data_IF_396672266023
#
_entry.id   IF_396672266023
#
_cell.length_a   1.000
_cell.length_b   1.000
_cell.length_c   1.000
_cell.angle_alpha   90.00
_cell.angle_beta   90.00
_cell.angle_gamma   90.00
#
_symmetry.space_group_name_H-M   'P 1'
#
loop_
_entity.id
_entity.type
_entity.pdbx_description
1 polymer ?
#
# COMPACT_ATOMS: atom_id res chain seq x y z
N UNK A 1 -4.16 -28.22 9.41
CA UNK A 1 -3.57 -27.21 9.27
C UNK A 1 -2.34 -27.00 9.23
N UNK A 2 -2.08 -26.20 8.48
CA UNK A 2 -0.61 -25.46 7.97
C UNK A 2 -0.40 -24.07 9.35
N UNK A 3 0.44 -24.55 10.02
CA UNK A 3 0.58 -23.05 11.26
C UNK A 3 2.33 -22.94 10.68
N UNK A 4 1.81 -21.46 10.24
CA UNK A 4 3.17 -20.55 9.90
C UNK A 4 3.77 -20.12 11.37
N UNK A 5 5.52 -20.25 11.51
CA UNK A 5 6.18 -20.01 12.44
C UNK A 5 5.84 -18.13 13.07
N UNK A 6 5.77 -17.66 14.29
CA UNK A 6 5.89 -16.22 14.62
C UNK A 6 4.49 -15.53 14.87
N UNK A 7 4.33 -14.53 15.12
CA UNK A 7 2.82 -13.56 15.52
C UNK A 7 3.11 -12.79 14.90
N UNK A 8 1.76 -12.09 14.38
CA UNK A 8 1.64 -11.02 13.33
C UNK A 8 2.03 -10.11 13.94
N UNK A 9 2.30 -8.69 13.46
CA UNK A 9 3.35 -7.71 13.69
C UNK A 9 1.96 -6.68 14.06
N UNK A 10 1.14 -7.02 13.82
CA UNK A 10 -0.11 -6.20 14.32
C UNK A 10 -1.67 -6.93 14.92
N UNK A 11 -2.21 -6.30 16.02
CA UNK A 11 -3.39 -7.61 15.68
C UNK A 11 -4.54 -6.76 15.09
N UNK A 12 -4.49 -5.59 13.88
CA UNK A 12 -5.20 -4.92 13.23
C UNK A 12 -4.61 -5.21 11.63
N UNK A 13 -4.63 -4.00 10.71
CA UNK A 13 -3.82 -3.71 9.74
C UNK A 13 -2.85 -2.04 9.88
N UNK A 14 -2.42 -1.57 11.47
CA UNK A 14 -2.30 -0.26 11.43
C UNK A 14 -1.23 -0.58 11.99
N UNK A 15 0.39 0.21 11.73
CA UNK A 15 1.02 -0.19 12.87
C UNK A 15 0.69 1.00 13.99
N UNK A 16 1.15 0.55 15.18
CA UNK A 16 1.33 1.65 16.20
C UNK A 16 2.43 1.83 17.13
N UNK A 17 4.02 0.82 17.02
CA UNK A 17 4.50 0.96 17.54
C UNK A 17 5.54 0.20 16.49
N UNK A 18 7.14 1.17 16.87
CA UNK A 18 7.80 0.00 15.91
C UNK A 18 8.91 -1.63 16.33
N UNK A 19 8.14 -2.39 15.37
CA UNK A 19 8.27 -3.67 15.57
C UNK A 19 9.62 -4.10 16.14
N UNK A 20 10.76 -3.61 15.80
CA UNK A 20 12.22 -3.53 15.70
C UNK A 20 12.71 -4.23 14.82
N UNK A 21 12.13 -4.68 13.66
CA UNK A 21 12.67 -5.95 13.03
C UNK A 21 14.15 -6.04 12.14
N UNK A 22 14.85 -6.92 12.52
CA UNK A 22 15.67 -6.88 11.70
C UNK A 22 15.73 -6.81 10.04
N UNK A 23 17.10 -5.89 10.02
CA UNK A 23 17.40 -5.85 8.18
C UNK A 23 17.14 -6.99 7.56
N UNK A 24 17.61 -8.33 7.94
CA UNK A 24 17.56 -9.33 7.11
C UNK A 24 15.50 -9.78 6.75
N UNK A 25 14.56 -9.31 7.40
CA UNK A 25 13.59 -9.18 7.56
C UNK A 25 12.85 -8.08 6.43
N UNK A 26 13.42 -7.04 6.56
CA UNK A 26 13.15 -6.21 5.34
C UNK A 26 13.84 -6.29 4.13
N UNK A 27 15.25 -7.02 3.96
CA UNK A 27 15.43 -7.56 2.52
C UNK A 27 14.33 -8.78 2.14
N UNK A 28 13.94 -9.54 2.81
CA UNK A 28 12.84 -10.98 2.67
C UNK A 28 12.10 -10.31 2.00
N UNK A 29 11.46 -9.19 2.91
CA UNK A 29 9.82 -8.51 2.21
C UNK A 29 10.24 -7.80 1.09
N UNK A 30 11.05 -7.30 0.43
CA UNK A 30 11.59 -6.65 -0.49
C UNK A 30 11.60 -8.01 -1.66
N UNK A 31 12.75 -9.33 -1.51
CA UNK A 31 13.00 -10.18 -1.98
C UNK A 31 11.25 -10.77 -2.56
N UNK A 32 10.68 -11.05 -1.56
CA UNK A 32 9.07 -11.14 -1.44
C UNK A 32 8.30 -10.72 -2.70
N UNK A 33 8.25 -9.29 -2.53
CA UNK A 33 7.28 -8.52 -3.52
C UNK A 33 7.82 -8.51 -4.40
N UNK A 34 9.28 -8.51 -4.97
CA UNK A 34 10.10 -8.35 -6.57
C UNK A 34 9.55 -10.29 -6.89
N UNK A 35 9.70 -10.72 -6.29
CA UNK A 35 9.23 -12.03 -7.13
C UNK A 35 7.59 -12.30 -6.96
N UNK A 36 6.76 -11.78 -6.37
CA UNK A 36 5.42 -11.43 -6.60
C UNK A 36 5.14 -11.01 -7.62
N UNK A 37 5.72 -9.76 -7.86
CA UNK A 37 5.26 -8.65 -9.05
C UNK A 37 6.08 -8.81 -10.20
N UNK A 38 6.64 -10.22 -10.61
CA UNK A 38 7.56 -11.23 -11.91
C UNK A 38 6.37 -12.03 -12.25
N UNK A 39 5.65 -12.66 -11.75
CA UNK A 39 4.09 -13.40 -12.10
C UNK A 39 2.96 -12.56 -12.87
N UNK A 40 3.10 -13.28 -13.75
CA UNK A 40 1.89 -12.68 -14.66
C UNK A 40 0.40 -12.28 -13.91
N UNK A 41 0.10 -10.84 -14.19
CA UNK A 41 -0.86 -10.75 -13.57
C UNK A 41 -2.18 -11.17 -13.48
N UNK A 42 -3.07 -11.54 -12.90
CA UNK A 42 -4.44 -12.15 -13.47
C UNK A 42 -5.34 -11.21 -13.85
N UNK A 43 -6.13 -11.48 -14.66
CA UNK A 43 -6.74 -10.76 -15.94
C UNK A 43 -7.68 -9.48 -15.34
N UNK A 44 -8.12 -10.46 -13.95
CA UNK A 44 -9.50 -10.01 -13.82
C UNK A 44 -8.87 -8.44 -12.72
N UNK A 45 -10.09 -7.21 -12.84
CA UNK A 45 -10.16 -6.05 -11.89
C UNK A 45 -9.32 -4.99 -12.61
N UNK A 46 -8.44 -4.41 -13.39
CA UNK A 46 -7.85 -3.60 -13.72
C UNK A 46 -8.60 -2.61 -13.57
N UNK A 47 -9.92 -1.92 -14.81
CA UNK A 47 -10.99 -1.37 -14.89
C UNK A 47 -11.36 -0.77 -13.93
N UNK A 48 -11.65 -1.39 -12.86
CA UNK A 48 -12.32 -0.94 -12.19
C UNK A 48 -11.43 0.13 -10.88
N UNK A 49 -10.49 -0.53 -10.82
CA UNK A 49 -9.58 0.44 -10.08
C UNK A 49 -9.01 1.46 -10.43
N UNK A 50 -8.96 1.68 -11.68
CA UNK A 50 -8.84 3.69 -12.51
C UNK A 50 -10.28 4.08 -11.84
N UNK A 51 -11.46 3.74 -12.49
CA UNK A 51 -12.62 4.15 -11.90
C UNK A 51 -12.88 4.57 -10.45
N UNK A 52 -11.88 3.72 -9.60
CA UNK A 52 -12.10 3.58 -8.01
C UNK A 52 -11.51 5.04 -7.62
N UNK A 53 -10.23 4.95 -8.09
CA UNK A 53 -9.33 6.13 -8.01
C UNK A 53 -9.86 7.30 -7.89
N UNK A 54 -10.19 7.59 -9.46
CA UNK A 54 -10.86 9.11 -9.87
C UNK A 54 -12.17 9.22 -9.23
N UNK A 55 -12.80 8.47 -8.92
CA UNK A 55 -13.63 8.73 -8.20
C UNK A 55 -13.52 9.18 -6.36
N UNK A 56 -12.46 8.78 -5.95
CA UNK A 56 -12.25 8.77 -4.02
C UNK A 56 -11.40 9.96 -4.40
N UNK A 57 -10.79 10.14 -5.82
CA UNK A 57 -9.59 11.71 -5.82
C UNK A 57 -11.07 12.97 -5.58
N UNK A 58 -11.91 12.52 -6.85
CA UNK A 58 -12.90 13.78 -6.57
C UNK A 58 -13.39 13.93 -5.73
N UNK A 59 -13.63 12.97 -4.74
CA UNK A 59 -14.69 12.61 -3.57
C UNK A 59 -13.90 13.25 -2.56
N UNK A 60 -12.37 12.98 -2.34
CA UNK A 60 -12.09 13.60 -1.14
C UNK A 60 -11.03 14.84 -1.39
N UNK A 61 -10.36 15.32 -2.69
CA UNK A 61 -9.90 16.23 -3.22
C UNK A 61 -10.32 17.45 -4.07
N UNK A 62 -11.31 16.82 -4.54
CA UNK A 62 -12.26 17.64 -5.48
C UNK A 62 -11.39 17.98 -6.89
N UNK A 63 -10.27 17.05 -7.23
CA UNK A 63 -9.71 16.82 -8.08
C UNK A 63 -10.58 15.96 -9.15
N UNK A 64 -10.37 16.47 -10.43
CA UNK A 64 -10.78 15.39 -11.67
C UNK A 64 -9.07 14.94 -12.30
N UNK A 65 -9.41 13.17 -12.15
CA UNK A 65 -8.27 12.76 -13.02
C UNK A 65 -8.45 12.09 -14.03
N UNK A 66 -9.61 12.59 -14.57
CA UNK A 66 -10.26 11.70 -15.98
C UNK A 66 -8.65 12.20 -17.36
N UNK A 67 -9.12 11.10 -17.74
CA UNK A 67 -7.81 10.90 -18.75
C UNK A 67 -6.12 11.89 -18.27
N UNK A 68 -6.41 11.76 -17.45
CA UNK A 68 -4.70 12.34 -16.47
C UNK A 68 -3.89 11.49 -15.69
N UNK A 69 -4.38 10.34 -16.02
CA UNK A 69 -3.64 9.12 -15.24
C UNK A 69 -2.40 8.59 -15.77
N UNK A 70 -1.26 8.00 -16.04
CA UNK A 70 0.45 7.81 -17.11
C UNK A 70 -0.53 6.52 -17.06
N UNK A 71 -0.13 6.06 -17.76
CA UNK A 71 0.14 4.40 -18.26
C UNK A 71 0.41 3.28 -17.32
N UNK A 72 -0.37 2.60 -16.91
CA UNK A 72 0.05 1.93 -15.56
C UNK A 72 0.44 0.38 -15.64
N UNK A 73 1.80 0.42 -15.06
CA UNK A 73 1.97 -0.89 -15.17
C UNK A 73 1.68 -1.92 -14.48
N UNK A 74 1.46 -2.87 -14.48
CA UNK A 74 0.40 -3.74 -13.72
C UNK A 74 1.12 -5.16 -13.15
N UNK A 75 0.78 -5.56 -12.03
CA UNK A 75 1.75 -6.72 -11.55
C UNK A 75 0.77 -7.60 -11.07
N UNK A 76 1.04 -9.02 -10.11
CA UNK A 76 0.77 -9.31 -9.41
C UNK A 76 0.86 -8.69 -8.14
N UNK A 77 -0.21 -8.38 -7.53
CA UNK A 77 -0.15 -8.23 -5.87
C UNK A 77 -0.20 -8.81 -4.87
N UNK A 78 -0.37 -8.75 -3.62
CA UNK A 78 -1.17 -9.44 -2.36
C UNK A 78 -2.56 -8.50 -2.44
N UNK A 79 -2.47 -7.21 -2.62
CA UNK A 79 -3.37 -6.55 -2.76
C UNK A 79 -4.27 -5.84 -1.23
N UNK A 80 -3.66 -6.82 -0.25
CA UNK A 80 -3.93 -6.40 0.71
C UNK A 80 -2.78 -6.32 2.05
N UNK A 81 -1.88 -5.84 1.75
CA UNK A 81 -0.17 -5.80 2.50
C UNK A 81 -0.22 -4.95 3.63
N UNK A 82 -0.60 -5.03 4.55
CA UNK A 82 -0.78 -4.12 6.01
C UNK A 82 0.19 -5.34 6.70
N UNK A 83 0.01 -4.60 7.69
CA UNK A 83 1.34 -5.32 9.09
C UNK A 83 0.11 -6.49 9.94
N UNK A 84 -1.14 -6.35 10.02
CA UNK A 84 -1.56 -8.27 10.28
C UNK A 84 -1.24 -8.64 9.62
N UNK A 85 -1.37 -8.85 8.32
CA UNK A 85 -0.75 -9.56 7.39
C UNK A 85 0.78 -10.79 7.28
N UNK A 86 1.62 -9.60 8.18
CA UNK A 86 3.23 -9.83 8.08
C UNK A 86 3.43 -10.21 9.31
N UNK A 87 3.74 -11.62 9.32
CA UNK A 87 4.58 -11.87 10.53
C UNK A 87 5.63 -11.47 10.76
N UNK A 88 6.82 -11.37 12.37
CA UNK A 88 8.03 -12.12 12.68
C UNK A 88 8.39 -12.50 13.28
N UNK A 89 9.79 -12.96 14.52
CA UNK A 89 10.56 -12.13 13.62
C UNK A 89 11.14 -12.44 12.41
N UNK A 90 10.98 -13.84 12.04
CA UNK A 90 10.75 -14.42 10.91
C UNK A 90 9.41 -13.92 9.67
N UNK A 91 9.69 -13.61 8.73
CA UNK A 91 9.37 -13.12 7.38
C UNK A 91 7.94 -14.05 6.67
N UNK A 92 6.83 -13.98 7.03
CA UNK A 92 5.29 -14.77 6.73
C UNK A 92 4.81 -13.55 5.88
N UNK A 93 3.90 -14.20 5.05
CA UNK A 93 3.03 -13.30 4.45
C UNK A 93 1.54 -14.06 4.25
N UNK A 94 0.78 -13.51 5.15
CA UNK A 94 -0.34 -14.23 5.77
C UNK A 94 -1.89 -13.31 4.67
N UNK A 95 -2.75 -14.52 4.34
CA UNK A 95 -4.24 -13.78 4.11
C UNK A 95 -4.21 -13.19 2.49
N UNK A 96 -3.48 -14.60 1.73
CA UNK A 96 -3.60 -14.34 0.11
C UNK A 96 -5.06 -14.62 -0.42
N UNK A 97 -6.16 -14.04 0.15
CA UNK A 97 -7.44 -14.18 -0.57
C UNK A 97 -7.62 -13.25 -1.70
N UNK A 98 -6.95 -11.80 -1.28
CA UNK A 98 -7.31 -10.40 -2.11
C UNK A 98 -6.43 -10.21 -3.18
N UNK A 99 -5.65 -11.80 -3.56
CA UNK A 99 -4.58 -11.78 -4.39
C UNK A 99 -5.16 -11.07 -6.05
N UNK A 100 -5.18 -10.38 -6.50
CA UNK A 100 -5.38 -9.53 -7.74
C UNK A 100 -3.75 -9.11 -8.58
N UNK A 101 -4.54 -8.28 -9.29
CA UNK A 101 -3.56 -7.42 -10.82
C UNK A 101 -4.11 -6.02 -9.97
N UNK A 102 -3.06 -5.19 -9.44
CA UNK A 102 -2.59 -3.84 -9.26
C UNK A 102 -1.48 -3.25 -10.14
N UNK A 103 -1.63 -1.20 -9.47
CA UNK A 103 -0.72 -1.28 -10.51
C UNK A 103 1.03 -1.30 -9.61
N UNK A 104 2.19 -1.47 -10.10
CA UNK A 104 2.71 -1.43 -9.45
C UNK A 104 3.46 -0.73 -8.40
N UNK A 105 3.62 -1.55 -7.32
CA UNK A 105 3.94 -1.25 -5.73
C UNK A 105 3.00 -0.90 -5.12
N UNK A 106 1.74 -1.32 -5.60
CA UNK A 106 0.73 -0.88 -4.72
C UNK A 106 0.95 -1.87 -3.12
N UNK A 107 1.22 -2.82 -3.26
CA UNK A 107 1.40 -3.33 -2.16
C UNK A 107 2.08 -2.76 -0.91
N UNK A 108 3.58 -2.24 -1.66
CA UNK A 108 4.65 -1.39 -0.51
C UNK A 108 3.57 0.16 -0.56
N UNK A 109 2.82 0.82 -1.78
CA UNK A 109 2.27 2.22 -1.17
C UNK A 109 0.69 1.37 0.10
N UNK A 110 0.25 0.27 -0.10
CA UNK A 110 -0.54 -0.11 1.03
C UNK A 110 0.48 -0.50 2.39
N UNK A 111 1.20 -0.82 2.67
CA UNK A 111 2.00 -1.23 3.94
C UNK A 111 2.64 0.30 4.31
N UNK A 112 3.12 1.74 3.12
CA UNK A 112 3.39 2.85 3.66
C UNK A 112 2.22 3.41 4.14
N UNK A 113 1.25 3.12 3.67
CA UNK A 113 0.23 3.93 4.46
C UNK A 113 -0.63 3.62 6.06
N UNK A 114 -0.23 2.21 6.21
CA UNK A 114 -0.88 1.75 7.42
C UNK A 114 0.69 2.10 8.68
N UNK A 115 1.79 2.43 7.75
CA UNK A 115 3.01 2.49 8.92
C UNK A 115 2.72 4.40 9.57
N UNK A 116 1.86 4.88 8.44
CA UNK A 116 2.15 6.50 9.17
C UNK A 116 2.13 7.18 10.32
N UNK A 117 1.75 5.98 11.09
CA UNK A 117 1.86 6.20 12.86
C UNK A 117 2.88 6.12 13.59
N UNK A 118 4.00 5.40 12.46
CA UNK A 118 5.39 5.17 13.36
C UNK A 118 5.95 5.88 12.11
N UNK A 119 6.64 7.17 12.28
CA UNK A 119 7.02 7.90 11.04
C UNK A 119 8.45 7.06 10.95
N UNK A 120 9.25 6.47 11.63
CA UNK A 120 10.94 5.79 11.63
C UNK A 120 10.43 4.20 10.54
N UNK A 121 9.45 3.58 10.94
CA UNK A 121 9.11 2.99 9.85
C UNK A 121 8.66 3.15 8.67
N UNK A 122 7.53 3.87 8.67
CA UNK A 122 6.74 4.69 7.58
C UNK A 122 8.17 4.99 6.08
N UNK A 123 9.35 6.02 6.71
CA UNK A 123 10.31 6.42 6.07
C UNK A 123 11.42 4.74 5.81
N UNK A 124 11.30 3.61 6.35
CA UNK A 124 12.17 2.56 5.87
C UNK A 124 10.99 2.01 5.25
N UNK A 125 9.91 1.69 4.74
CA UNK A 125 9.45 1.32 3.72
C UNK A 125 9.09 2.47 2.54
N UNK A 126 9.09 3.65 2.51
CA UNK A 126 9.37 4.53 1.56
C UNK A 126 10.68 4.54 0.91
N UNK A 127 11.94 4.15 1.74
CA UNK A 127 12.96 4.06 1.39
C UNK A 127 12.92 2.20 0.36
N UNK A 128 12.48 1.93 0.94
CA UNK A 128 12.12 0.26 0.17
C UNK A 128 12.05 0.50 -1.50
N UNK A 129 11.16 1.28 -1.48
CA UNK A 129 10.36 1.76 -3.29
C UNK A 129 10.88 2.93 -3.10
N UNK A 130 12.19 3.90 -2.55
CA UNK A 130 12.44 4.86 -3.27
C UNK A 130 12.81 5.32 -4.98
N UNK A 131 12.76 4.49 -5.36
CA UNK A 131 13.43 4.84 -6.86
C UNK A 131 11.83 4.32 -7.83
N UNK A 132 11.10 3.96 -6.88
CA UNK A 132 9.38 3.56 -7.99
C UNK A 132 8.44 4.02 -7.47
N UNK A 133 8.63 4.07 -5.88
CA UNK A 133 6.93 5.36 -5.35
C UNK A 133 7.61 6.73 -6.01
N UNK A 134 8.49 7.17 -6.37
CA UNK A 134 8.70 8.60 -6.60
C UNK A 134 8.19 9.02 -8.05
N UNK A 135 8.32 7.41 -8.85
CA UNK A 135 7.85 7.55 -10.35
C UNK A 135 6.08 7.93 -10.33
N UNK A 136 5.80 8.92 -11.65
CA UNK A 136 4.00 8.36 -11.76
C UNK A 136 3.57 7.23 -11.20
N UNK A 137 3.13 6.43 -11.87
CA UNK A 137 2.99 4.93 -11.20
C UNK A 137 3.00 4.67 -9.75
N UNK A 138 4.57 5.03 -9.46
CA UNK A 138 4.13 4.47 -8.00
C UNK A 138 3.46 5.48 -7.11
N UNK A 139 3.10 6.77 -7.75
CA UNK A 139 2.68 7.63 -7.02
C UNK A 139 1.07 7.53 -7.47
N UNK A 140 0.54 7.28 -8.57
CA UNK A 140 -0.50 6.57 -8.49
C UNK A 140 -1.07 5.14 -7.44
N UNK A 141 -0.18 4.73 -7.40
CA UNK A 141 -0.49 3.46 -6.20
C UNK A 141 -0.36 4.09 -4.67
N UNK A 142 0.35 4.94 -4.58
CA UNK A 142 0.39 5.68 -3.16
C UNK A 142 -0.84 6.68 -3.15
N UNK A 143 -1.32 7.14 -4.30
CA UNK A 143 -2.87 7.50 -3.98
C UNK A 143 -3.76 6.84 -3.87
N UNK A 144 -4.14 5.58 -4.80
CA UNK A 144 -4.61 4.54 -4.34
C UNK A 144 -5.15 3.91 -3.26
N UNK A 145 -3.92 3.79 -2.63
CA UNK A 145 -3.66 2.79 -1.08
C UNK A 145 -4.31 4.42 -0.10
N UNK A 146 -3.83 5.57 -0.42
CA UNK A 146 -4.47 6.49 0.86
C UNK A 146 -5.87 6.78 0.17
N UNK A 147 -6.29 6.84 -0.44
CA UNK A 147 -8.27 6.93 -1.18
C UNK A 147 -8.75 5.42 -0.42
N UNK A 148 -8.33 4.54 -0.76
CA UNK A 148 -8.93 3.09 0.28
C UNK A 148 -8.66 3.32 1.66
N UNK A 149 -7.79 3.52 2.46
CA UNK A 149 -7.75 3.65 3.85
C UNK A 149 -8.16 4.86 4.31
N UNK A 150 -8.44 6.23 3.36
CA UNK A 150 -9.12 7.27 3.58
C UNK A 150 -10.87 7.00 4.04
N UNK A 151 -11.05 6.03 2.80
CA UNK A 151 -12.69 5.54 3.06
C UNK A 151 -13.01 4.67 4.34
N UNK A 152 -11.63 3.53 4.52
CA UNK A 152 -12.11 3.41 5.99
C UNK A 152 -11.62 3.89 7.46
N UNK A 153 -11.17 5.60 7.12
CA UNK A 153 -10.76 6.41 7.77
C UNK A 153 -12.06 6.72 8.74
N UNK A 154 -13.00 7.05 7.51
CA UNK A 154 -14.54 7.51 8.20
C UNK A 154 -15.25 6.84 8.98
N UNK A 155 -15.07 5.38 9.11
CA UNK A 155 -15.72 4.49 10.22
C UNK A 155 -15.05 4.58 10.93
N UNK A 156 -15.53 4.35 12.43
CA UNK A 156 -14.82 3.79 13.66
C UNK A 156 -14.38 2.86 13.49
N UNK A 157 -13.11 3.08 14.05
CA UNK A 157 -12.05 1.68 13.78
C UNK A 157 -10.68 1.86 13.74
N UNK A 158 -9.84 0.80 13.49
CA UNK A 158 -8.50 0.95 13.46
C UNK A 158 -7.73 2.43 12.15
N UNK A 159 -7.92 2.48 11.47
CA UNK A 159 -7.36 3.68 10.34
C UNK A 159 -8.30 5.13 11.01
N UNK A 160 -8.90 5.00 11.57
CA UNK A 160 -9.14 6.72 12.02
C UNK A 160 -8.32 7.38 12.28
N UNK A 161 -7.12 7.00 12.75
CA UNK A 161 -5.81 7.61 13.27
C UNK A 161 -4.89 7.97 12.15
N UNK A 162 -5.28 7.72 11.00
CA UNK A 162 -4.73 7.55 9.98
C UNK A 162 -5.22 8.91 8.89
N UNK A 163 -6.11 9.67 9.28
CA UNK A 163 -7.38 10.30 8.43
C UNK A 163 -6.56 11.32 8.12
N UNK A 164 -5.42 12.36 8.69
CA UNK A 164 -4.65 13.39 9.16
C UNK A 164 -3.58 13.32 7.51
N UNK A 165 -2.93 12.45 8.32
CA UNK A 165 -1.93 11.71 7.18
C UNK A 165 -1.94 11.33 5.89
N UNK A 166 -2.78 10.47 5.66
CA UNK A 166 -3.71 10.18 4.38
C UNK A 166 -3.81 11.18 3.86
N UNK A 167 -4.49 12.30 4.51
CA UNK A 167 -4.96 13.54 3.56
C UNK A 167 -4.06 14.08 2.78
N UNK A 168 -2.57 14.39 3.85
CA UNK A 168 -1.41 14.87 3.31
C UNK A 168 -0.57 14.28 2.53
N UNK A 169 -0.84 13.25 2.47
CA UNK A 169 -0.49 12.41 1.66
C UNK A 169 -0.77 12.22 0.31
N UNK A 170 -2.25 12.24 0.34
CA UNK A 170 -2.66 12.27 -1.06
C UNK A 170 -2.49 13.66 -1.68
N UNK A 171 -2.75 14.82 -1.21
CA UNK A 171 -2.72 16.42 -1.40
C UNK A 171 -1.17 16.38 -2.11
N UNK A 172 -0.57 15.75 -1.17
CA UNK A 172 1.54 15.89 -1.64
C UNK A 172 1.31 14.54 -3.26
N UNK A 173 0.34 13.64 -3.31
CA UNK A 173 0.99 13.29 -4.81
C UNK A 173 0.13 13.83 -5.80
N UNK A 174 -1.45 14.46 -5.51
CA UNK A 174 -1.44 15.31 -6.41
C UNK A 174 -1.00 16.59 -7.02
N UNK A 175 -0.02 17.02 -5.84
CA UNK A 175 0.27 18.30 -6.57
C UNK A 175 1.39 17.81 -7.78
N UNK A 176 2.38 16.32 -7.57
CA UNK A 176 3.33 16.10 -7.99
C UNK A 176 2.81 15.66 -9.69
N UNK A 177 1.51 15.02 -9.66
CA UNK A 177 0.73 14.15 -10.81
C UNK A 177 0.12 15.55 -11.85
N UNK A 178 -0.32 16.85 -11.42
CA UNK A 178 -0.87 18.09 -11.43
C UNK A 178 0.70 19.05 -12.38
N UNK A 179 1.88 18.61 -12.30
CA UNK A 179 3.30 18.72 -13.34
C UNK A 179 3.57 18.31 -14.58
#
# INVERSE_FOLDING_TARGET
MTRVPGAALSADSVLREDPHLPDRWWEDLARALEHLSAHPPPVAGTVNTERYLINNVRGFFDVDLDGRLPDLVWTTAHADLHWGNLTGPELAILDWGDLAAAPAEYDLATLYCNSLLVPAVAVRVLRMGADVLTEPGGRVSLLLAACRYLTLAQEDGPYRGLGEALTALGRTQLAHLSM
#
